data_IF_528873456440
#
_entry.id   IF_528873456440
#
_cell.length_a   1.000
_cell.length_b   1.000
_cell.length_c   1.000
_cell.angle_alpha   90.00
_cell.angle_beta   90.00
_cell.angle_gamma   90.00
#
_symmetry.space_group_name_H-M   'P 1'
#
loop_
_entity.id
_entity.type
_entity.pdbx_description
1 polymer ?
#
# COMPACT_ATOMS: atom_id res chain seq x y z
N UNK A 1 0.94 17.44 -11.16
CA UNK A 1 1.30 17.30 -10.02
C UNK A 1 0.86 17.97 -8.78
N UNK A 2 0.20 17.23 -7.66
CA UNK A 2 0.12 18.38 -6.84
C UNK A 2 0.03 17.52 -5.34
N UNK A 3 0.44 18.85 -4.32
CA UNK A 3 0.53 17.71 -2.82
C UNK A 3 -0.82 17.16 -2.15
N UNK A 4 -1.06 16.17 -1.73
CA UNK A 4 -2.40 15.61 -1.06
C UNK A 4 -1.98 15.69 -0.02
N UNK A 5 -3.33 15.05 1.09
CA UNK A 5 -2.81 14.86 2.47
C UNK A 5 -3.54 13.58 2.71
N UNK A 6 -3.42 13.59 4.30
CA UNK A 6 -4.24 12.11 4.20
C UNK A 6 -5.88 11.27 4.25
N UNK A 7 -6.43 12.59 4.19
CA UNK A 7 -7.44 12.67 3.99
C UNK A 7 -7.91 12.36 2.55
N UNK A 8 -6.83 12.70 2.07
CA UNK A 8 -7.04 12.79 0.37
C UNK A 8 -6.19 10.99 0.09
N UNK A 9 -5.28 10.64 0.59
CA UNK A 9 -4.82 9.35 0.97
C UNK A 9 -6.02 8.06 0.90
N UNK A 10 -6.31 8.28 2.51
CA UNK A 10 -7.40 7.06 2.99
C UNK A 10 -8.55 7.20 1.64
N UNK A 11 -8.99 8.48 0.77
CA UNK A 11 -10.18 8.33 0.07
C UNK A 11 -9.74 7.59 -0.83
N UNK A 12 -8.22 7.96 -1.28
CA UNK A 12 -7.75 7.04 -2.58
C UNK A 12 -7.55 6.02 -2.13
N UNK A 13 -7.19 5.38 -1.02
CA UNK A 13 -6.95 3.77 -0.80
C UNK A 13 -8.65 3.36 -0.52
N UNK A 14 -9.31 4.08 -0.12
CA UNK A 14 -11.07 3.30 -0.02
C UNK A 14 -11.48 3.22 -1.75
N UNK A 15 -10.88 3.78 -2.54
CA UNK A 15 -11.41 3.53 -3.99
C UNK A 15 -10.58 2.52 -4.56
N UNK A 16 -9.00 2.87 -4.46
CA UNK A 16 -8.47 1.19 -4.59
C UNK A 16 -8.95 -0.24 -3.96
N UNK A 17 -9.18 0.18 -2.72
CA UNK A 17 -9.61 -1.42 -2.16
C UNK A 17 -11.05 -1.77 -2.89
N UNK A 18 -12.02 -0.41 -2.83
CA UNK A 18 -13.59 -1.10 -3.84
C UNK A 18 -13.49 -1.94 -5.18
N UNK A 19 -12.28 -0.76 -5.86
CA UNK A 19 -11.88 -1.85 -6.91
C UNK A 19 -11.24 -3.14 -7.21
N UNK A 20 -10.46 -3.38 -6.30
CA UNK A 20 -9.59 -4.54 -5.81
C UNK A 20 -10.26 -5.24 -4.24
N UNK A 21 -11.64 -5.56 -4.35
CA UNK A 21 -12.36 -6.48 -3.04
C UNK A 21 -11.04 -7.82 -2.59
N UNK A 22 -10.87 -8.67 -3.63
CA UNK A 22 -9.97 -9.47 -3.07
C UNK A 22 -8.62 -9.13 -2.67
N UNK A 23 -8.19 -7.79 -2.53
CA UNK A 23 -7.22 -7.30 -1.31
C UNK A 23 -7.21 -7.62 -0.44
N UNK A 24 -8.87 -7.99 0.32
CA UNK A 24 -9.36 -7.81 1.67
C UNK A 24 -9.67 -9.22 2.63
N UNK A 25 -9.65 -9.48 1.99
CA UNK A 25 -10.45 -11.26 1.43
C UNK A 25 -9.23 -12.69 2.27
N UNK A 26 -7.77 -12.62 2.18
CA UNK A 26 -6.82 -13.70 2.39
C UNK A 26 -6.68 -14.00 3.97
N UNK A 27 -7.67 -13.70 4.69
CA UNK A 27 -7.72 -13.81 6.15
C UNK A 27 -6.91 -12.93 6.94
N UNK A 28 -7.05 -13.56 8.28
CA UNK A 28 -5.99 -12.98 9.61
C UNK A 28 -4.84 -13.35 9.14
N UNK A 29 -3.35 -12.46 10.01
CA UNK A 29 -2.28 -13.20 10.19
C UNK A 29 -1.81 -14.01 11.01
N UNK A 30 -0.96 -15.37 10.49
CA UNK A 30 -0.55 -16.21 11.28
C UNK A 30 0.79 -16.38 11.61
N UNK A 31 0.73 -16.99 13.06
CA UNK A 31 2.91 -16.76 13.00
C UNK A 31 3.75 -17.75 11.93
N UNK A 32 4.51 -17.09 11.38
CA UNK A 32 5.62 -17.07 10.55
C UNK A 32 5.22 -16.43 9.04
N UNK A 33 4.05 -15.92 9.15
CA UNK A 33 3.62 -15.24 7.64
C UNK A 33 4.78 -13.93 7.35
N UNK A 34 5.87 -13.93 8.84
CA UNK A 34 6.44 -12.49 8.74
C UNK A 34 7.70 -12.49 7.65
N UNK A 35 8.10 -14.21 7.32
CA UNK A 35 9.04 -14.46 6.52
C UNK A 35 8.64 -14.21 5.12
N UNK A 36 7.47 -14.20 4.41
CA UNK A 36 7.38 -13.66 3.60
C UNK A 36 7.19 -12.33 3.29
N UNK A 37 6.91 -11.33 4.04
CA UNK A 37 7.37 -9.98 3.52
C UNK A 37 8.21 -9.49 2.77
N UNK A 38 9.21 -9.99 1.84
CA UNK A 38 10.05 -9.64 0.98
C UNK A 38 8.92 -9.93 -0.59
N UNK A 39 8.19 -10.97 -0.63
CA UNK A 39 7.33 -11.96 -1.60
C UNK A 39 5.85 -10.44 -1.64
N UNK A 40 5.80 -10.02 -0.40
CA UNK A 40 4.47 -9.11 -0.41
C UNK A 40 5.17 -7.56 -0.92
N UNK A 41 5.97 -7.05 -0.29
CA UNK A 41 6.12 -6.01 -1.08
C UNK A 41 6.79 -5.88 -2.84
N UNK A 42 7.11 -7.22 -3.01
CA UNK A 42 6.90 -7.13 -4.19
C UNK A 42 5.94 -7.29 -5.21
N UNK A 43 4.93 -8.07 -4.79
CA UNK A 43 3.69 -8.02 -5.06
C UNK A 43 3.49 -6.64 -4.98
N UNK A 44 3.37 -6.06 -4.22
CA UNK A 44 2.63 -4.61 -4.27
C UNK A 44 3.27 -3.88 -5.14
N UNK A 45 4.95 -4.12 -5.48
CA UNK A 45 5.04 -2.75 -6.65
C UNK A 45 4.75 -3.24 -8.61
N UNK A 46 4.71 -4.74 -8.13
CA UNK A 46 3.58 -4.97 -9.62
C UNK A 46 2.41 -4.79 -9.36
N UNK A 47 1.64 -4.57 -8.62
CA UNK A 47 -0.04 -3.98 -9.14
C UNK A 47 0.82 -2.31 -9.17
N UNK A 48 1.48 -1.75 -9.02
CA UNK A 48 1.71 -0.29 -9.13
C UNK A 48 2.60 -0.51 -11.08
N UNK A 49 3.00 -1.37 -11.05
CA UNK A 49 4.01 -1.50 -12.28
C UNK A 49 3.18 -2.03 -13.21
N UNK A 50 2.02 -3.10 -13.03
CA UNK A 50 1.21 -3.84 -14.08
C UNK A 50 -0.36 -3.48 -13.51
N UNK A 51 -1.30 -3.86 -14.33
CA UNK A 51 -2.52 -4.25 -13.98
C UNK A 51 -3.06 -5.57 -13.40
N UNK A 52 -3.04 -5.22 -12.27
CA UNK A 52 -3.01 -6.96 -11.50
C UNK A 52 -4.31 -6.99 -11.27
N UNK A 53 -4.93 -8.24 -11.43
CA UNK A 53 -6.49 -8.48 -11.12
C UNK A 53 -6.80 -9.31 -10.53
N UNK A 54 -5.98 -9.99 -9.68
CA UNK A 54 -5.90 -10.93 -8.32
C UNK A 54 -4.54 -11.39 -8.11
N UNK A 55 -4.36 -12.19 -6.60
CA UNK A 55 -3.39 -12.42 -5.80
C UNK A 55 -2.28 -13.36 -7.06
N UNK A 56 -2.35 -13.47 -8.37
CA UNK A 56 -1.88 -14.70 -9.24
C UNK A 56 -0.79 -15.73 -8.36
N UNK A 57 -0.03 -15.80 -8.45
CA UNK A 57 1.34 -17.17 -8.01
C UNK A 57 1.36 -16.76 -6.43
N UNK A 58 1.00 -15.60 -5.48
CA UNK A 58 1.59 -15.14 -4.60
C UNK A 58 1.03 -15.67 -3.64
N UNK A 59 1.86 -16.49 -2.35
CA UNK A 59 1.97 -17.44 -1.62
C UNK A 59 0.65 -16.63 -0.34
N UNK A 60 -0.17 -17.34 0.17
CA UNK A 60 -1.50 -16.88 0.82
C UNK A 60 -0.98 -16.38 2.09
N UNK A 61 0.85 -16.54 2.52
CA UNK A 61 1.29 -15.52 3.58
C UNK A 61 1.32 -14.36 3.09
N UNK A 62 2.04 -14.53 2.18
CA UNK A 62 2.64 -12.91 1.26
C UNK A 62 0.67 -12.17 1.41
N UNK A 63 -0.27 -13.09 0.49
CA UNK A 63 -1.48 -12.72 0.88
C UNK A 63 -2.10 -11.52 1.97
N UNK A 64 -1.88 -12.18 2.93
CA UNK A 64 -2.29 -11.92 4.26
C UNK A 64 -1.62 -11.07 4.75
N UNK A 65 -0.36 -10.67 4.64
CA UNK A 65 1.02 -9.27 4.42
C UNK A 65 0.45 -8.37 3.76
N UNK A 66 0.28 -7.95 2.80
CA UNK A 66 -0.27 -7.19 2.05
C UNK A 66 -1.59 -6.99 2.45
N UNK A 67 -2.73 -7.83 2.68
CA UNK A 67 -4.02 -7.14 3.22
C UNK A 67 -3.71 -6.62 4.95
N UNK A 68 -2.89 -6.66 5.64
CA UNK A 68 -2.75 -6.39 6.59
C UNK A 68 -1.98 -4.73 6.56
N UNK A 69 -0.65 -4.59 5.66
CA UNK A 69 -0.03 -3.47 5.16
C UNK A 69 -1.08 -2.60 4.80
N UNK A 70 -2.33 -2.47 3.83
CA UNK A 70 -3.04 -2.02 3.92
C UNK A 70 -3.90 -1.78 4.50
N UNK A 71 -4.53 -2.09 5.65
CA UNK A 71 -5.24 -1.65 7.14
C UNK A 71 -4.52 -0.91 7.66
N UNK A 72 -3.39 -1.06 8.01
CA UNK A 72 -1.93 -0.60 8.78
C UNK A 72 -2.01 0.74 7.88
N UNK A 73 -1.58 0.88 6.92
CA UNK A 73 -1.43 2.21 6.67
C UNK A 73 -2.56 2.61 6.60
N UNK A 74 -3.95 2.80 6.08
CA UNK A 74 -4.65 3.21 6.39
C UNK A 74 -5.54 3.86 7.68
N UNK A 75 -5.20 2.78 8.71
CA UNK A 75 -5.33 3.07 9.95
C UNK A 75 -4.63 4.27 10.51
N UNK A 76 -3.30 4.46 10.09
CA UNK A 76 -1.87 5.16 10.31
C UNK A 76 -2.46 6.64 9.91
N UNK A 77 -3.04 6.08 8.66
CA UNK A 77 -3.43 8.03 7.89
C UNK A 77 -4.90 8.50 8.49
N UNK A 78 -5.70 7.97 9.58
CA UNK A 78 -6.66 8.49 10.33
C UNK A 78 -6.65 8.42 11.60
N UNK A 79 -4.96 8.15 12.25
CA UNK A 79 -4.62 8.35 13.47
C UNK A 79 -4.14 9.41 13.82
N UNK A 80 -4.82 10.35 14.40
CA UNK A 80 -4.00 11.83 14.45
C UNK A 80 -2.31 11.54 15.44
N UNK A 81 -2.08 10.93 16.02
CA UNK A 81 -0.77 10.67 16.31
C UNK A 81 0.11 9.96 16.02
N UNK A 82 -0.07 9.68 14.72
CA UNK A 82 0.45 8.89 13.64
C UNK A 82 1.32 9.97 12.47
N UNK A 83 2.50 10.05 12.40
CA UNK A 83 3.64 10.84 11.63
C UNK A 83 2.77 10.65 10.33
N UNK A 84 2.47 9.30 9.77
CA UNK A 84 1.76 9.49 8.25
C UNK A 84 0.38 10.26 8.38
N UNK A 85 -0.43 10.69 9.42
CA UNK A 85 -1.60 11.72 9.46
C UNK A 85 -1.04 12.89 9.07
N UNK A 86 -0.07 13.25 9.79
CA UNK A 86 1.15 14.79 8.61
C UNK A 86 1.90 14.64 7.56
N UNK A 87 2.11 13.61 6.84
CA UNK A 87 2.24 13.60 5.85
C UNK A 87 1.85 14.15 4.84
N UNK A 88 2.92 14.60 3.36
CA UNK A 88 2.41 15.01 2.46
C UNK A 88 2.66 14.23 1.14
N UNK A 89 1.79 13.76 0.44
CA UNK A 89 2.35 13.11 -1.23
C UNK A 89 1.87 13.74 -1.92
N UNK A 90 2.69 13.48 -3.03
CA UNK A 90 2.73 14.12 -4.58
C UNK A 90 2.40 13.15 -5.17
N UNK A 91 1.12 13.94 -5.84
CA UNK A 91 0.18 12.83 -6.65
C UNK A 91 0.39 13.51 -8.22
N UNK A 92 -0.61 12.92 -8.97
CA UNK A 92 -1.10 13.05 -10.31
C UNK A 92 -2.37 13.13 -10.78
N UNK A 93 -2.95 14.35 -10.39
CA UNK A 93 -4.42 14.18 -10.53
C UNK A 93 -5.10 14.20 -11.71
N UNK A 94 -4.65 14.23 -13.01
CA UNK A 94 -4.76 13.52 -13.76
C UNK A 94 -5.06 12.55 -14.36
N UNK A 95 -4.93 11.11 -12.96
CA UNK A 95 -5.19 10.15 -13.03
C UNK A 95 -6.58 9.99 -12.12
N UNK A 96 -7.23 8.92 -12.29
CA UNK A 96 -8.16 8.20 -11.49
C UNK A 96 -7.80 7.73 -9.98
N UNK A 97 -8.35 8.27 -8.71
CA UNK A 97 -8.07 8.05 -7.83
C UNK A 97 -7.31 6.62 -6.86
N UNK A 98 -7.86 5.73 -7.75
CA UNK A 98 -7.21 4.57 -7.62
C UNK A 98 -5.72 4.40 -7.92
N UNK A 99 -5.24 4.89 -8.94
CA UNK A 99 -3.87 5.37 -9.37
C UNK A 99 -3.12 6.10 -9.09
N UNK A 100 -3.73 7.25 -8.53
CA UNK A 100 -3.07 8.08 -7.34
C UNK A 100 -2.62 7.27 -6.10
N UNK A 101 -3.81 6.42 -5.15
CA UNK A 101 -3.79 5.50 -4.00
C UNK A 101 -2.26 4.79 -4.23
N UNK A 102 -2.58 4.26 -5.92
CA UNK A 102 -0.73 3.33 -6.32
C UNK A 102 0.56 4.15 -6.19
N UNK A 103 0.72 5.36 -6.44
CA UNK A 103 1.37 6.51 -6.19
C UNK A 103 2.12 6.64 -4.70
N UNK A 104 0.75 6.99 -3.63
CA UNK A 104 1.25 6.60 -2.13
C UNK A 104 2.23 5.73 -2.17
N UNK A 105 1.03 5.11 -2.25
CA UNK A 105 2.03 3.41 -1.54
C UNK A 105 3.51 3.21 -2.19
N UNK A 106 3.82 3.43 -3.32
CA UNK A 106 5.26 3.42 -3.68
C UNK A 106 5.78 4.26 -3.45
N UNK A 107 5.47 5.31 -3.00
CA UNK A 107 6.23 6.59 -2.10
C UNK A 107 6.59 6.11 -0.59
N UNK A 108 5.51 5.35 -0.08
CA UNK A 108 5.62 4.82 0.98
C UNK A 108 6.54 3.98 1.24
N UNK A 109 6.51 2.40 0.62
CA UNK A 109 7.76 1.84 0.30
C UNK A 109 9.00 2.13 0.17
N UNK A 110 9.28 3.26 -0.95
CA UNK A 110 10.37 3.18 -1.16
C UNK A 110 11.06 4.26 0.08
N UNK A 111 10.11 5.15 0.82
CA UNK A 111 10.75 6.01 2.03
C UNK A 111 11.18 5.32 3.18
N UNK A 112 10.54 3.90 3.48
CA UNK A 112 10.45 2.95 4.34
C UNK A 112 12.01 2.11 3.72
N UNK A 113 12.64 1.78 2.69
CA UNK A 113 13.96 1.36 2.63
C UNK A 113 14.85 1.93 3.36
N UNK A 114 15.43 1.45 4.18
CA UNK A 114 17.05 1.97 4.31
C UNK A 114 17.87 2.66 3.19
N UNK A 115 18.06 3.81 3.54
CA UNK A 115 18.98 4.21 2.15
C UNK A 115 20.13 3.05 2.63
N UNK A 116 20.62 2.25 1.67
CA UNK A 116 21.08 1.40 1.02
C UNK A 116 22.31 1.75 0.59
N UNK A 117 23.60 2.42 1.97
CA UNK A 117 24.85 2.24 2.02
C UNK A 117 25.09 2.95 0.54
N UNK A 118 25.20 4.44 0.33
CA UNK A 118 26.64 4.78 -0.19
C UNK A 118 27.81 4.54 0.37
N UNK A 119 28.48 4.03 0.39
CA UNK A 119 29.89 3.74 0.19
C UNK A 119 30.47 3.86 -0.39
#
# INVERSE_FOLDING_TARGET
>A
MQTVNSDHAFKAMLVFLKKKPWLIEPGEMIDGDELSEPEAIMFIYHMVTQDVSSYYDTSLSAQRIVRHFFLDFMAKLMYLGDPLHKKLWTVDQSKPLDHQALQIIVAEIADRRPQSQSK
#
